data_IF_587155143461
#
_entry.id   IF_587155143461
#
_cell.length_a   1.000
_cell.length_b   1.000
_cell.length_c   1.000
_cell.angle_alpha   90.00
_cell.angle_beta   90.00
_cell.angle_gamma   90.00
#
_symmetry.space_group_name_H-M   'P 1'
#
loop_
_entity.id
_entity.type
_entity.pdbx_description
1 polymer ?
#
# COMPACT_ATOMS: atom_id res chain seq x y z
N UNK A 1 -4.74 -16.38 4.61
CA UNK A 1 -4.18 -17.13 4.10
C UNK A 1 -4.17 -16.53 2.27
N UNK A 2 -3.93 -15.76 1.80
CA UNK A 2 -4.03 -14.53 0.83
C UNK A 2 -3.04 -14.50 0.21
N UNK A 3 -1.80 -14.98 0.34
CA UNK A 3 -0.77 -14.93 -0.43
C UNK A 3 -0.72 -15.30 -1.51
N UNK A 4 -1.09 -16.45 -2.14
CA UNK A 4 -1.34 -17.21 -3.29
C UNK A 4 -1.73 -16.17 -4.23
N UNK A 5 -3.11 -15.68 -3.95
CA UNK A 5 -3.58 -14.51 -4.42
C UNK A 5 -2.73 -13.33 -5.26
N UNK A 6 -2.44 -12.65 -4.04
CA UNK A 6 -1.30 -11.68 -4.26
C UNK A 6 -0.05 -11.44 -5.06
N UNK A 7 0.57 -13.11 -4.96
CA UNK A 7 1.44 -13.58 -6.15
C UNK A 7 1.42 -12.71 -7.40
N UNK A 8 -0.80 -12.91 -7.61
CA UNK A 8 -0.82 -12.75 -9.16
C UNK A 8 -1.23 -11.66 -9.72
N UNK A 9 -0.91 -10.44 -8.48
CA UNK A 9 -0.83 -8.48 -8.74
C UNK A 9 0.36 -8.49 -8.92
N UNK A 10 1.28 -9.17 -8.29
CA UNK A 10 2.77 -9.04 -8.78
C UNK A 10 3.07 -8.72 -10.02
N UNK A 11 4.15 -7.49 -10.67
CA UNK A 11 4.55 -7.88 -12.19
C UNK A 11 3.29 -7.21 -12.61
N UNK A 12 2.13 -6.90 -12.20
CA UNK A 12 0.88 -6.02 -12.93
C UNK A 12 1.16 -4.81 -13.04
N UNK A 13 0.55 -3.96 -14.19
CA UNK A 13 0.59 -2.53 -13.97
C UNK A 13 -1.20 -1.82 -13.77
N UNK A 14 -1.31 -0.94 -13.15
CA UNK A 14 -2.46 -1.04 -12.74
C UNK A 14 -2.31 0.57 -11.76
N UNK A 15 -3.56 1.24 -11.72
CA UNK A 15 -3.29 2.36 -11.02
C UNK A 15 -3.91 1.85 -9.43
N UNK A 16 -3.64 2.72 -8.80
CA UNK A 16 -3.69 2.55 -6.84
C UNK A 16 -5.19 2.37 -6.83
N UNK A 17 -5.81 3.11 -7.09
CA UNK A 17 -7.56 2.89 -7.27
C UNK A 17 -7.90 1.22 -8.10
N UNK A 18 -7.52 0.98 -8.98
CA UNK A 18 -7.95 -0.35 -9.53
C UNK A 18 -7.42 -1.90 -8.41
N UNK A 19 -6.12 -1.12 -7.93
CA UNK A 19 -5.64 -2.16 -6.84
C UNK A 19 -5.90 -1.88 -5.75
N UNK A 20 -6.63 -1.04 -5.77
CA UNK A 20 -7.76 -1.24 -4.19
C UNK A 20 -8.81 -2.27 -4.21
N UNK A 21 -9.37 -2.09 -5.02
CA UNK A 21 -10.27 -3.07 -6.07
C UNK A 21 -10.48 -4.45 -6.07
N UNK A 22 -9.04 -4.75 -6.41
CA UNK A 22 -8.37 -5.93 -6.39
C UNK A 22 -7.94 -6.53 -5.25
N UNK A 23 -7.56 -5.89 -4.04
CA UNK A 23 -7.41 -6.33 -2.63
C UNK A 23 -8.48 -6.31 -2.19
N UNK A 24 -9.58 -5.45 -2.52
CA UNK A 24 -11.04 -5.80 -2.12
C UNK A 24 -11.96 -7.18 -2.46
N UNK A 25 -11.52 -7.51 -3.47
CA UNK A 25 -11.66 -8.70 -4.21
C UNK A 25 -11.30 -9.96 -3.14
N UNK A 26 -9.98 -9.50 -3.42
CA UNK A 26 -9.48 -10.96 -2.65
C UNK A 26 -9.43 -11.38 -1.43
N UNK A 27 -9.62 -10.33 -0.53
CA UNK A 27 -9.60 -10.52 0.91
C UNK A 27 -11.10 -10.56 1.46
N UNK A 28 -11.81 -9.79 0.48
CA UNK A 28 -13.43 -9.48 1.21
C UNK A 28 -13.53 -8.67 2.15
N UNK A 29 -12.58 -7.96 2.23
CA UNK A 29 -12.61 -6.65 3.45
C UNK A 29 -12.62 -5.95 2.36
N UNK A 30 -13.18 -4.47 2.97
CA UNK A 30 -13.62 -3.25 2.60
C UNK A 30 -12.32 -2.53 2.79
N UNK A 31 -11.64 -1.57 2.36
CA UNK A 31 -10.85 -0.80 1.96
C UNK A 31 -10.84 0.79 2.92
N UNK A 32 -10.60 0.93 3.82
CA UNK A 32 -10.69 2.66 4.35
C UNK A 32 -10.36 3.43 2.91
N UNK A 33 -11.23 4.35 2.69
CA UNK A 33 -11.24 5.64 1.70
C UNK A 33 -9.67 5.75 1.41
N UNK A 34 -8.76 5.80 0.57
CA UNK A 34 -7.36 6.47 0.32
C UNK A 34 -7.77 7.61 0.12
N UNK A 35 -6.75 8.15 1.36
CA UNK A 35 -6.88 9.93 0.78
C UNK A 35 -5.75 10.03 -0.20
N UNK A 36 -5.11 9.40 -0.71
CA UNK A 36 -4.35 10.01 -1.79
C UNK A 36 -2.65 10.19 -0.97
N UNK A 37 -2.83 10.09 0.07
CA UNK A 37 -1.89 10.53 0.98
C UNK A 37 -0.74 8.90 0.91
N UNK A 38 -0.44 8.37 -0.47
CA UNK A 38 0.83 7.59 -0.33
C UNK A 38 2.14 8.12 0.58
N UNK A 39 2.31 7.81 1.96
CA UNK A 39 2.78 8.67 2.89
C UNK A 39 4.55 7.96 2.48
N UNK A 40 4.96 8.90 1.39
CA UNK A 40 6.03 8.80 0.80
C UNK A 40 7.43 8.36 1.52
N UNK A 41 7.44 7.25 1.79
CA UNK A 41 8.55 6.19 2.17
C UNK A 41 9.69 6.73 0.62
N UNK A 42 10.10 7.57 0.34
CA UNK A 42 10.81 7.37 -0.88
C UNK A 42 12.22 6.88 -0.43
N UNK A 43 12.37 5.53 -0.43
CA UNK A 43 14.11 4.76 -0.34
C UNK A 43 14.82 5.56 -1.51
N UNK A 44 14.94 7.18 -1.34
CA UNK A 44 15.90 7.63 -2.05
C UNK A 44 17.45 7.03 -2.25
N UNK A 45 17.73 5.87 -2.49
CA UNK A 45 18.32 5.48 -2.91
C UNK A 45 19.16 6.19 -4.58
N UNK A 46 20.45 7.24 -4.14
CA UNK A 46 20.35 8.01 -5.07
C UNK A 46 21.74 7.32 -6.14
N UNK A 47 20.88 6.14 -6.93
CA UNK A 47 21.21 5.83 -8.20
C UNK A 47 21.01 7.03 -9.46
N UNK A 48 22.06 7.22 -9.68
CA UNK A 48 21.65 8.21 -11.63
C UNK A 48 21.38 7.87 -12.50
N UNK A 49 21.62 6.36 -12.48
CA UNK A 49 21.19 5.59 -13.47
C UNK A 49 19.52 4.42 -13.96
N UNK A 50 18.63 4.86 -12.99
CA UNK A 50 17.48 4.17 -12.77
C UNK A 50 16.39 5.03 -13.39
N UNK A 51 16.17 4.48 -14.32
CA UNK A 51 14.48 5.13 -15.31
C UNK A 51 13.58 5.15 -14.75
N UNK A 52 13.36 4.55 -13.02
CA UNK A 52 12.03 4.35 -12.26
C UNK A 52 12.53 4.50 -11.03
N UNK A 53 11.39 5.16 -10.29
CA UNK A 53 11.25 5.58 -8.82
C UNK A 53 10.66 4.36 -8.08
N UNK A 54 10.73 4.03 -6.98
CA UNK A 54 10.53 2.85 -5.88
C UNK A 54 9.65 3.63 -4.75
N UNK A 55 8.33 3.23 -4.72
CA UNK A 55 7.08 3.63 -4.04
C UNK A 55 6.47 2.64 -3.04
N UNK A 56 6.08 3.22 -2.08
CA UNK A 56 5.40 2.20 -1.28
C UNK A 56 3.75 2.98 -0.62
N UNK A 57 2.91 2.45 -0.42
CA UNK A 57 1.45 2.56 -0.39
C UNK A 57 0.60 1.20 0.39
N UNK A 58 -0.08 1.62 1.62
CA UNK A 58 -0.99 0.55 2.52
C UNK A 58 -2.01 0.78 2.38
N UNK A 59 -2.58 0.02 2.50
CA UNK A 59 -4.37 -0.17 2.13
C UNK A 59 -4.90 -1.04 3.68
N UNK A 60 -5.21 -0.11 4.47
CA UNK A 60 -5.88 -0.13 5.49
C UNK A 60 -7.44 -0.92 5.50
N UNK A 61 -7.72 -2.08 6.30
CA UNK A 61 -9.23 -2.84 6.41
C UNK A 61 -10.02 -1.89 7.18
N UNK A 62 -11.56 -1.48 6.98
CA UNK A 62 -12.22 -0.92 7.80
C UNK A 62 -12.73 -1.37 8.82
N UNK A 63 -12.60 -2.38 9.16
CA UNK A 63 -13.00 -3.63 10.19
C UNK A 63 -12.45 -4.10 11.08
N UNK A 64 -10.72 -3.41 10.85
CA UNK A 64 -9.80 -4.43 10.81
C UNK A 64 -8.43 -3.88 11.55
N UNK A 65 -7.47 -4.22 12.03
CA UNK A 65 -6.32 -3.11 12.16
C UNK A 65 -5.14 -4.15 11.13
N UNK A 66 -5.84 -4.75 10.62
CA UNK A 66 -5.22 -5.49 8.94
C UNK A 66 -5.04 -4.61 8.43
N UNK A 67 -3.84 -4.51 7.83
CA UNK A 67 -3.48 -3.78 6.25
C UNK A 67 -2.24 -4.51 4.92
N UNK A 68 -2.71 -4.03 3.70
CA UNK A 68 -1.90 -4.90 2.72
C UNK A 68 -0.89 -3.35 2.74
N UNK A 69 0.37 -3.77 2.59
CA UNK A 69 1.50 -3.21 2.35
C UNK A 69 1.68 -3.45 0.69
N UNK A 70 2.58 -2.76 0.06
CA UNK A 70 2.77 -2.81 -1.64
C UNK A 70 3.61 -1.51 -1.80
N UNK A 71 4.47 -2.09 -2.47
CA UNK A 71 5.82 -1.66 -2.97
C UNK A 71 5.60 -1.84 -4.77
N UNK A 72 5.89 -0.01 -5.27
CA UNK A 72 5.42 -0.07 -6.44
C UNK A 72 6.86 0.83 -7.48
N UNK A 73 6.69 0.76 -8.58
CA UNK A 73 7.22 1.16 -9.63
C UNK A 73 7.14 2.53 -10.54
N UNK A 74 7.49 3.34 -11.02
CA UNK A 74 6.97 4.29 -11.97
C UNK A 74 8.04 4.88 -12.57
N UNK A 75 7.74 5.46 -13.85
CA UNK A 75 8.83 6.21 -14.66
C UNK A 75 9.29 7.59 -13.43
N UNK A 76 11.08 7.65 -13.77
CA UNK A 76 11.37 8.98 -12.42
C UNK A 76 11.17 10.06 -13.61
N UNK A 77 10.46 11.16 -12.39
CA UNK A 77 10.24 12.41 -12.87
C UNK A 77 11.01 13.08 -12.62
N UNK A 78 10.86 14.57 -12.34
CA UNK A 78 11.99 15.58 -12.16
C UNK A 78 11.64 15.50 -9.88
N UNK A 79 10.62 15.95 -10.07
CA UNK A 79 9.77 16.52 -9.15
C UNK A 79 8.87 15.56 -8.83
N UNK A 80 8.31 15.67 -7.29
CA UNK A 80 7.62 14.51 -6.91
C UNK A 80 5.81 15.14 -6.71
N UNK A 81 5.69 16.51 -6.97
CA UNK A 81 4.83 16.79 -6.96
C UNK A 81 4.00 16.84 -9.04
N UNK A 82 4.94 16.00 -9.64
CA UNK A 82 5.09 15.90 -10.87
C UNK A 82 4.41 14.04 -10.86
N UNK A 83 4.12 13.55 -10.20
CA UNK A 83 3.37 12.14 -9.32
C UNK A 83 2.04 12.68 -10.08
N UNK A 84 1.31 11.99 -10.30
CA UNK A 84 -0.15 11.70 -10.31
C UNK A 84 -0.82 10.56 -10.01
N UNK A 85 -0.74 9.78 -8.85
CA UNK A 85 -0.60 8.93 -8.66
C UNK A 85 -2.01 8.46 -8.40
N UNK A 86 -2.94 9.36 -8.83
CA UNK A 86 -5.04 8.66 -8.51
C UNK A 86 -5.38 8.53 -9.73
N UNK A 87 -4.25 9.02 -10.77
CA UNK A 87 -4.78 8.26 -12.51
C UNK A 87 -3.41 7.99 -12.89
N UNK A 88 -2.48 7.60 -12.60
CA UNK A 88 -0.94 6.91 -12.92
C UNK A 88 -1.39 5.81 -13.15
N UNK A 89 -1.12 4.76 -13.78
CA UNK A 89 -0.55 3.16 -13.98
C UNK A 89 0.62 3.10 -13.31
N UNK A 90 0.44 2.07 -12.49
CA UNK A 90 2.11 1.56 -11.85
C UNK A 90 2.42 0.49 -11.85
N UNK A 91 3.49 0.08 -11.79
CA UNK A 91 4.18 -1.32 -11.81
C UNK A 91 4.14 -2.00 -10.38
N UNK A 92 3.31 -3.32 -9.81
CA UNK A 92 3.43 -3.47 -8.60
C UNK A 92 4.58 -4.29 -8.40
N UNK A 93 5.54 -4.12 -7.53
CA UNK A 93 6.72 -5.39 -7.05
C UNK A 93 6.37 -6.27 -6.34
N UNK A 94 5.77 -5.50 -5.08
CA UNK A 94 5.54 -6.55 -3.82
C UNK A 94 4.45 -6.10 -3.47
N UNK A 95 3.06 -7.32 -3.14
CA UNK A 95 2.04 -6.71 -2.36
C UNK A 95 1.80 -7.95 -0.92
N UNK A 96 2.01 -7.26 -0.07
CA UNK A 96 1.64 -8.17 1.31
C UNK A 96 0.87 -7.79 2.35
N UNK A 97 0.11 -8.68 2.98
CA UNK A 97 -0.88 -8.93 3.93
C UNK A 97 -0.45 -8.58 5.11
N UNK A 98 -0.34 -8.17 5.85
CA UNK A 98 0.19 -7.81 7.33
C UNK A 98 -0.56 -7.79 8.46
N UNK A 99 -1.23 -8.63 9.17
CA UNK A 99 -1.91 -8.92 10.59
C UNK A 99 -1.26 -8.23 11.93
N UNK A 100 -2.42 -7.54 12.22
CA UNK A 100 -1.96 -6.57 13.44
C UNK A 100 -2.88 -7.61 14.99
N UNK A 101 -2.11 -8.40 15.49
CA UNK A 101 -3.30 -9.06 16.41
C UNK A 101 -3.35 -8.42 17.64
N UNK A 102 -2.98 -6.78 17.49
CA UNK A 102 -3.27 -6.38 18.91
C UNK A 102 -4.95 -5.71 18.72
N UNK A 103 -5.72 -6.20 19.44
CA UNK A 103 -7.12 -5.91 19.72
C UNK A 103 -7.38 -4.44 20.18
N UNK A 104 -8.77 -3.93 19.21
CA UNK A 104 -9.56 -2.70 19.35
C UNK A 104 -10.10 -2.78 20.57
N UNK A 105 -8.92 -2.68 21.90
CA UNK A 105 -9.02 -1.56 23.04
C UNK A 105 -7.79 -2.45 24.09
N UNK A 106 -6.69 -1.84 23.96
CA UNK A 106 -5.88 -1.62 24.99
C UNK A 106 -6.27 -0.23 25.61
N UNK A 107 -7.58 -0.07 26.53
CA UNK A 107 -7.51 0.78 27.50
C UNK A 107 -6.89 0.25 28.75
N UNK A 108 -5.61 0.77 28.78
CA UNK A 108 -5.00 0.73 30.00
C UNK A 108 -6.09 0.77 31.25
N UNK A 109 -6.77 0.26 31.66
CA UNK A 109 -7.60 0.48 32.84
C UNK A 109 -6.49 1.03 34.03
N UNK A 110 -6.13 2.04 34.17
CA UNK A 110 -5.19 2.71 35.11
C UNK A 110 -5.52 2.19 36.25
N UNK A 111 -5.07 1.27 36.92
CA UNK A 111 -5.19 1.00 38.65
C UNK A 111 -4.98 1.99 39.12
N UNK A 112 -5.42 3.54 39.70
CA UNK A 112 -5.28 3.79 40.79
C UNK A 112 -4.78 3.48 41.75
N UNK A 113 -4.16 3.10 42.49
CA UNK A 113 -3.74 2.76 43.84
C UNK A 113 -4.13 3.75 44.71
#
# INVERSE_FOLDING_TARGET
MHEEKFNIIEGKEMTLEALRYEIEEITGMGVQSFDGEASRFVSKKPNVDQEFETFNVRYDFKDSNDFVDVVFTTDQKENLEDYDFDDEEVRIQLITYKRMDAPLGNESEKVEE
#
